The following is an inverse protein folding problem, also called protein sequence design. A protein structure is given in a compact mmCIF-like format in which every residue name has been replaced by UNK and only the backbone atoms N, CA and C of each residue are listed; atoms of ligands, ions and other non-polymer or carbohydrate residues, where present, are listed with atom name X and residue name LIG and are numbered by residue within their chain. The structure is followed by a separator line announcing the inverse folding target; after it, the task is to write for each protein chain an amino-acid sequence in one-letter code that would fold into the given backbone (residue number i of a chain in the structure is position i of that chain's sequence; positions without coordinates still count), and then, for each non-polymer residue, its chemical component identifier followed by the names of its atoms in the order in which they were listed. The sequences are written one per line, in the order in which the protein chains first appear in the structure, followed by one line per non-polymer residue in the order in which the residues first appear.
data_IF_288952076684
#
_entry.id   IF_288952076684
#
_cell.length_a   1.000
_cell.length_b   1.000
_cell.length_c   1.000
_cell.angle_alpha   90.00
_cell.angle_beta   90.00
_cell.angle_gamma   90.00
#
_symmetry.space_group_name_H-M   'P 1'
#
loop_
_entity.id
_entity.type
_entity.pdbx_description
1 polymer ?
#
# COMPACT_ATOMS: atom_id res chain seq x y z
N UNK A 1 -2.38 20.97 5.86
CA UNK A 1 -3.24 20.17 6.77
C UNK A 1 -4.25 21.22 7.37
N UNK A 2 -4.37 22.36 8.51
CA UNK A 2 -4.88 22.85 9.08
C UNK A 2 -6.05 22.96 8.07
N UNK A 3 -6.12 23.34 7.16
CA UNK A 3 -7.09 24.22 6.51
C UNK A 3 -8.07 23.11 5.38
N UNK A 4 -7.29 21.86 5.35
CA UNK A 4 -7.84 20.40 4.39
C UNK A 4 -9.48 20.45 4.70
N UNK A 5 -10.46 20.67 3.90
CA UNK A 5 -11.50 20.11 4.13
C UNK A 5 -12.39 18.80 3.68
N UNK A 6 -11.61 18.08 3.04
CA UNK A 6 -11.90 17.13 2.56
C UNK A 6 -11.54 16.29 3.68
N UNK A 7 -12.86 14.92 3.95
CA UNK A 7 -13.10 14.00 4.81
C UNK A 7 -11.85 12.59 4.32
N UNK A 8 -11.42 12.57 3.33
CA UNK A 8 -10.46 11.27 2.68
C UNK A 8 -9.18 12.03 2.38
N UNK A 9 -8.24 11.79 2.32
CA UNK A 9 -6.98 12.37 1.43
C UNK A 9 -6.61 11.14 0.90
N UNK A 10 -5.91 11.02 -0.27
CA UNK A 10 -5.88 9.82 -0.99
C UNK A 10 -4.27 10.13 -1.59
N UNK A 11 -2.91 9.69 -1.23
CA UNK A 11 -1.60 10.00 -1.93
C UNK A 11 -1.26 9.73 -2.77
N UNK A 12 -1.44 10.36 -3.87
CA UNK A 12 -0.83 9.79 -5.42
C UNK A 12 0.72 9.63 -5.60
N UNK A 13 1.28 11.12 -4.71
CA UNK A 13 2.43 11.21 -4.62
C UNK A 13 3.70 10.17 -3.45
N UNK A 14 4.79 10.04 -3.88
CA UNK A 14 5.43 9.50 -2.72
C UNK A 14 5.89 11.14 -1.86
N UNK A 15 6.08 10.53 -0.66
CA UNK A 15 5.95 11.43 0.45
C UNK A 15 5.24 12.65 0.68
N UNK A 16 4.07 12.79 0.26
CA UNK A 16 3.67 13.91 -0.40
C UNK A 16 2.94 14.79 1.13
N UNK A 17 3.26 13.83 2.41
CA UNK A 17 2.61 14.81 3.76
C UNK A 17 3.79 14.31 4.94
N UNK A 18 3.87 15.58 5.33
CA UNK A 18 4.75 15.61 6.22
C UNK A 18 4.75 15.16 7.46
N UNK A 19 5.45 14.94 8.55
CA UNK A 19 5.13 14.11 9.81
C UNK A 19 4.19 15.05 10.35
N UNK A 20 4.31 16.18 10.47
CA UNK A 20 3.90 16.95 11.44
C UNK A 20 2.09 17.35 10.60
N UNK A 21 2.13 17.05 9.35
CA UNK A 21 0.79 17.26 9.11
C UNK A 21 -0.17 15.47 8.75
N UNK A 22 0.96 14.86 8.98
CA UNK A 22 0.05 13.47 9.12
C UNK A 22 -0.82 13.54 10.54
N UNK A 23 0.07 14.06 11.85
CA UNK A 23 -0.33 14.26 12.71
C UNK A 23 -2.03 15.04 12.92
N UNK A 24 -1.34 16.12 12.27
CA UNK A 24 -2.99 17.14 12.17
C UNK A 24 -4.31 16.48 11.71
N UNK A 25 -4.10 16.03 10.47
CA UNK A 25 -5.15 14.86 9.61
C UNK A 25 -5.30 14.06 10.91
N UNK A 26 -4.49 13.16 11.41
CA UNK A 26 -5.10 12.46 11.91
C UNK A 26 -5.71 13.08 13.37
N UNK A 27 -5.45 13.94 13.97
CA UNK A 27 -6.23 14.76 14.91
C UNK A 27 -7.47 15.25 14.45
N UNK A 28 -7.72 15.38 13.23
CA UNK A 28 -8.91 15.86 12.43
C UNK A 28 -9.80 14.79 12.61
N UNK A 29 -9.51 13.43 12.41
CA UNK A 29 -10.29 12.47 11.98
C UNK A 29 -10.35 12.57 10.50
N UNK A 30 -9.59 12.78 9.31
CA UNK A 30 -8.89 13.00 8.15
C UNK A 30 -8.61 11.33 8.09
N UNK A 31 -9.50 10.74 6.93
CA UNK A 31 -8.60 9.25 6.90
C UNK A 31 -7.93 9.74 5.51
N UNK A 32 -6.42 9.13 6.02
CA UNK A 32 -5.27 8.84 4.87
C UNK A 32 -5.53 8.00 4.37
N UNK A 33 -4.84 7.55 3.15
CA UNK A 33 -5.01 6.38 2.30
C UNK A 33 -3.65 6.90 1.93
N UNK A 34 -2.42 6.01 2.54
CA UNK A 34 -1.65 6.51 2.68
C UNK A 34 -0.30 6.09 0.75
N UNK A 35 0.23 7.16 0.38
CA UNK A 35 1.02 6.86 -0.81
C UNK A 35 1.64 5.40 -1.28
N UNK A 36 1.91 4.74 -0.57
CA UNK A 36 2.67 3.13 -0.61
C UNK A 36 1.20 2.16 -1.17
N UNK A 37 0.29 2.51 -0.49
CA UNK A 37 -0.69 2.15 -0.82
C UNK A 37 -1.44 2.52 -2.02
N UNK A 38 -1.73 4.08 -2.39
CA UNK A 38 -2.66 4.33 -2.90
C UNK A 38 -1.59 4.49 -4.52
N UNK A 39 -0.57 4.94 -4.91
CA UNK A 39 0.13 5.03 -5.80
C UNK A 39 0.69 3.34 -6.25
N UNK A 40 0.28 2.63 -5.82
CA UNK A 40 1.09 0.76 -5.58
C UNK A 40 0.69 0.70 -7.03
N UNK A 41 -0.97 1.06 -7.75
CA UNK A 41 -0.95 0.62 -8.99
C UNK A 41 -0.53 0.76 -10.24
N UNK A 42 0.63 1.22 -10.25
CA UNK A 42 1.63 1.59 -11.53
C UNK A 42 2.24 0.67 -11.51
N UNK A 43 3.31 0.49 -10.13
CA UNK A 43 4.35 -0.93 -10.05
C UNK A 43 3.71 -2.00 -10.42
N UNK A 44 2.18 -2.36 -10.03
CA UNK A 44 1.68 -3.57 -10.43
C UNK A 44 1.48 -3.81 -12.06
N UNK A 45 0.82 -2.32 -12.74
CA UNK A 45 1.17 -2.68 -14.05
C UNK A 45 2.03 -3.04 -14.56
N UNK A 46 3.06 -2.13 -14.30
CA UNK A 46 4.65 -2.63 -14.71
C UNK A 46 4.87 -3.59 -14.66
N UNK A 47 4.95 -4.97 -13.11
CA UNK A 47 4.53 -5.77 -12.72
C UNK A 47 4.16 -6.70 -14.28
N UNK A 48 2.98 -6.74 -14.42
CA UNK A 48 2.23 -7.59 -15.24
C UNK A 48 2.88 -7.52 -17.09
N UNK A 49 3.38 -6.09 -17.42
CA UNK A 49 4.17 -5.89 -18.58
C UNK A 49 5.37 -7.02 -18.75
N UNK A 50 5.89 -6.85 -17.34
CA UNK A 50 6.98 -7.62 -17.20
C UNK A 50 7.19 -9.22 -17.39
N UNK A 51 5.93 -9.87 -16.65
CA UNK A 51 5.48 -11.01 -17.06
C UNK A 51 4.67 -11.16 -18.29
N UNK A 52 4.24 -10.90 -19.07
CA UNK A 52 3.54 -10.83 -20.39
C UNK A 52 5.19 -10.84 -21.38
N UNK A 53 5.74 -10.22 -21.17
CA UNK A 53 7.27 -10.24 -21.92
C UNK A 53 7.78 -11.49 -21.57
N UNK A 54 8.52 -12.13 -20.74
CA UNK A 54 8.42 -13.91 -20.26
C UNK A 54 7.55 -14.51 -20.54
N UNK A 55 6.47 -14.31 -20.67
CA UNK A 55 5.52 -15.57 -21.04
C UNK A 55 5.47 -15.51 -22.44
N UNK A 56 5.64 -14.21 -23.60
CA UNK A 56 5.35 -13.86 -25.08
C UNK A 56 4.01 -14.17 -25.27
N UNK A 57 3.36 -13.60 -23.93
CA UNK A 57 1.43 -13.63 -24.36
C UNK A 57 1.03 -12.28 -24.13
N UNK A 58 0.22 -11.70 -24.77
CA UNK A 58 -0.45 -10.35 -24.54
C UNK A 58 -1.42 -10.71 -23.58
N UNK A 59 -2.01 -9.51 -22.94
CA UNK A 59 -3.43 -9.47 -21.58
C UNK A 59 -4.11 -8.23 -22.74
N UNK A 60 -5.03 -8.62 -22.60
CA UNK A 60 -6.24 -7.81 -22.63
C UNK A 60 -6.78 -6.91 -21.57
N UNK A 61 -6.79 -5.32 -21.88
CA UNK A 61 -7.28 -4.60 -21.30
C UNK A 61 -8.33 -4.96 -20.01
N UNK A 62 -9.50 -5.41 -19.91
CA UNK A 62 -10.24 -6.10 -19.51
C UNK A 62 -9.28 -6.90 -18.32
N UNK A 63 -8.82 -8.00 -18.76
CA UNK A 63 -7.44 -8.84 -17.70
C UNK A 63 -6.56 -8.13 -16.71
N UNK A 64 -5.97 -7.58 -17.51
CA UNK A 64 -5.00 -6.21 -16.75
C UNK A 64 -6.09 -5.39 -15.76
N UNK A 65 -7.58 -5.08 -16.09
CA UNK A 65 -7.75 -4.25 -15.10
C UNK A 65 -8.62 -4.62 -14.02
N UNK A 66 -9.03 -6.07 -14.44
CA UNK A 66 -9.61 -6.75 -12.88
C UNK A 66 -8.57 -7.47 -12.32
N UNK A 67 -7.04 -7.87 -13.18
CA UNK A 67 -6.27 -8.46 -12.21
C UNK A 67 -5.74 -7.48 -11.15
N UNK A 68 -5.05 -6.03 -11.82
CA UNK A 68 -4.93 -4.97 -11.03
C UNK A 68 -5.81 -4.55 -10.09
N UNK A 69 -7.62 -4.26 -10.20
CA UNK A 69 -8.29 -4.09 -8.87
C UNK A 69 -8.54 -5.27 -7.73
N UNK A 70 -8.44 -6.66 -8.18
CA UNK A 70 -8.04 -7.57 -7.30
C UNK A 70 -7.15 -7.70 -6.47
N UNK A 71 -5.89 -7.21 -7.06
CA UNK A 71 -5.28 -6.81 -5.98
C UNK A 71 -4.70 -5.92 -5.53
N UNK A 72 -4.97 -4.41 -5.76
CA UNK A 72 -5.05 -3.55 -5.34
C UNK A 72 -6.53 -3.63 -3.79
N UNK A 73 -7.43 -3.99 -4.30
CA UNK A 73 -8.55 -4.44 -3.25
C UNK A 73 -8.02 -5.23 -2.29
N UNK A 74 -6.91 -6.08 -2.04
CA UNK A 74 -6.78 -6.87 -1.64
C UNK A 74 -5.79 -6.53 -0.57
N UNK A 75 -5.05 -5.46 -0.81
CA UNK A 75 -3.73 -4.75 -0.46
C UNK A 75 -4.83 -3.51 0.46
N UNK A 76 -5.94 -3.09 0.19
CA UNK A 76 -6.78 -2.05 0.63
C UNK A 76 -7.34 -2.66 1.72
N UNK A 77 -7.99 -4.00 1.73
CA UNK A 77 -8.27 -4.99 2.94
C UNK A 77 -7.38 -5.39 3.94
N UNK A 78 -6.13 -5.75 3.73
CA UNK A 78 -5.01 -6.11 4.51
C UNK A 78 -4.45 -4.71 5.70
N UNK A 79 -3.75 -3.58 4.86
CA UNK A 79 -4.06 -2.54 5.56
C UNK A 79 -4.72 -2.09 6.31
N UNK A 80 -5.99 -2.02 6.04
CA UNK A 80 -7.18 -1.46 6.65
C UNK A 80 -7.34 -2.74 7.75
N UNK A 81 -7.16 -3.87 7.61
CA UNK A 81 -7.56 -4.54 8.84
C UNK A 81 -6.61 -4.66 10.07
N UNK A 82 -5.06 -4.18 8.74
CA UNK A 82 -4.04 -4.25 9.78
C UNK A 82 -4.08 -2.66 11.47
N UNK A 83 -4.86 -1.79 10.35
CA UNK A 83 -5.27 -0.59 10.88
C UNK A 83 -5.91 -0.79 12.09
N UNK A 84 -7.28 -1.29 11.94
CA UNK A 84 -8.43 -1.33 12.72
C UNK A 84 -7.70 -2.59 14.13
N UNK A 85 -6.89 -3.69 13.92
CA UNK A 85 -6.75 -4.70 14.90
C UNK A 85 -5.60 -3.96 15.88
N UNK A 86 -4.63 -3.06 15.10
CA UNK A 86 -3.48 -2.55 15.83
C UNK A 86 -3.56 -0.92 16.15
N UNK A 87 -5.23 -0.63 15.92
CA UNK A 87 -5.53 0.87 16.66
C UNK A 87 -4.57 2.14 16.28
N UNK A 88 -4.28 2.37 14.98
CA UNK A 88 -3.72 2.84 14.42
C UNK A 88 -3.95 3.47 12.89
N UNK A 89 -3.12 4.15 12.28
CA UNK A 89 -3.23 5.06 11.29
C UNK A 89 -3.30 4.06 10.17
N UNK A 90 -3.80 4.00 9.03
CA UNK A 90 -3.23 3.21 7.70
C UNK A 90 -2.05 2.84 7.00
N UNK A 91 -1.36 4.82 7.05
CA UNK A 91 0.07 4.55 7.00
C UNK A 91 1.23 3.24 7.86
N UNK A 92 0.41 3.63 9.19
CA UNK A 92 1.18 2.61 9.72
C UNK A 92 0.80 0.99 9.82
N UNK A 93 -0.33 0.97 9.52
CA UNK A 93 -0.86 -0.46 9.37
C UNK A 93 -0.42 -1.01 7.68
N UNK A 94 -0.04 -0.23 6.91
CA UNK A 94 0.90 -0.21 5.85
C UNK A 94 2.09 -0.76 5.56
N UNK A 95 2.40 0.10 6.74
CA UNK A 95 4.09 -0.69 7.19
C UNK A 95 4.18 -1.92 7.85
N UNK A 96 3.22 -2.10 8.96
CA UNK A 96 3.47 -3.19 9.35
C UNK A 96 2.69 -4.42 8.69
N UNK A 97 1.97 -4.18 7.65
CA UNK A 97 1.79 -5.29 6.90
C UNK A 97 2.74 -5.48 5.77
N UNK A 98 3.91 -4.40 5.16
CA UNK A 98 4.68 -4.88 4.42
C UNK A 98 6.12 -5.53 5.47
N UNK A 99 6.40 -4.77 6.56
CA UNK A 99 7.14 -5.62 7.19
C UNK A 99 7.22 -6.97 7.65
N UNK A 100 5.82 -7.05 7.80
CA UNK A 100 5.72 -9.08 8.52
C UNK A 100 5.86 -9.85 6.73
N UNK A 101 5.26 -8.92 5.32
CA UNK A 101 5.42 -9.82 4.59
C UNK A 101 7.09 -10.20 4.40
N UNK A 102 7.90 -9.15 4.35
CA UNK A 102 9.38 -9.25 4.10
C UNK A 102 10.04 -10.03 5.56
N UNK A 103 9.84 -9.93 6.27
CA UNK A 103 10.34 -10.70 7.53
C UNK A 103 9.72 -12.05 7.18
N UNK A 104 8.59 -12.47 7.28
CA UNK A 104 7.97 -14.12 6.95
C UNK A 104 8.37 -14.15 5.87
N UNK A 105 9.30 -13.73 5.06
CA UNK A 105 9.66 -14.39 3.41
C UNK A 105 10.89 -14.65 4.08
N UNK A 106 11.86 -13.95 4.52
CA UNK A 106 12.65 -13.62 4.83
C UNK A 106 12.87 -15.28 5.86
N UNK A 107 12.29 -15.33 7.17
CA UNK A 107 12.21 -16.58 7.74
C UNK A 107 11.93 -17.77 6.87
N UNK A 108 11.13 -17.86 5.40
CA UNK A 108 10.67 -19.15 5.00
C UNK A 108 11.95 -19.49 3.98
N UNK A 109 12.94 -18.68 3.59
CA UNK A 109 14.46 -19.20 2.82
C UNK A 109 15.56 -18.81 4.01
N UNK A 110 15.10 -19.05 4.89
CA UNK A 110 16.36 -19.50 5.66
C UNK A 110 17.35 -18.64 6.19
N UNK A 111 17.14 -17.42 5.86
CA UNK A 111 17.96 -16.20 5.86
C UNK A 111 17.57 -15.68 7.44
N UNK A 112 19.07 -15.21 8.03
CA UNK A 112 19.39 -14.79 9.77
C UNK A 112 18.49 -13.38 9.45
N UNK A 113 17.41 -13.47 9.65
CA UNK A 113 17.04 -11.85 10.24
C UNK A 113 17.04 -11.82 11.76
N UNK A 114 18.74 -11.29 11.39
CA UNK A 114 19.08 -10.69 12.65
C UNK A 114 18.66 -9.39 13.27
N UNK A 115 17.36 -9.61 14.27
CA UNK A 115 16.96 -8.08 14.62
C UNK A 115 17.89 -8.21 15.75
N UNK A 116 19.15 -7.28 15.47
CA UNK A 116 19.86 -6.59 16.11
C UNK A 116 19.37 -5.17 16.92
#
# INVERSE_FOLDING_TARGET
AGELKAKVNVEAANGPTTVEADKILEKRGILVCPDILANAGGVVVSYFEWVQNIQSMAWDLEEVNQTLKKIMMKAYKDVRQMSQEKGSTMRMGAYMVAINRITTAGKMRGGPISMA
#
